data_IF_261631634135
#
_entry.id   IF_261631634135
#
_cell.length_a   1.000
_cell.length_b   1.000
_cell.length_c   1.000
_cell.angle_alpha   90.00
_cell.angle_beta   90.00
_cell.angle_gamma   90.00
#
_symmetry.space_group_name_H-M   'P 1'
#
loop_
_entity.id
_entity.type
_entity.pdbx_description
1 polymer ?
#
# COMPACT_ATOMS: atom_id res chain seq x y z
N UNK A 1 26.36 -13.88 16.43
CA UNK A 1 26.36 -12.54 15.62
C UNK A 1 25.51 -12.52 14.71
N UNK A 2 25.67 -11.00 14.49
CA UNK A 2 24.42 -9.82 14.27
C UNK A 2 24.38 -9.67 12.76
N UNK A 3 23.87 -10.09 11.73
CA UNK A 3 24.22 -8.93 10.54
C UNK A 3 23.38 -8.68 10.10
N UNK A 4 23.62 -7.59 9.31
CA UNK A 4 22.61 -6.25 8.89
C UNK A 4 22.56 -6.66 7.37
N UNK A 5 21.47 -6.74 6.62
CA UNK A 5 21.05 -6.84 5.50
C UNK A 5 19.81 -6.41 5.37
N UNK A 6 19.80 -5.84 3.20
CA UNK A 6 18.95 -4.99 3.01
C UNK A 6 18.10 -6.67 1.75
N UNK A 7 16.76 -6.35 1.31
CA UNK A 7 16.64 -7.43 0.39
C UNK A 7 15.13 -8.23 0.82
N UNK A 8 14.78 -9.11 0.18
CA UNK A 8 13.84 -10.26 0.16
C UNK A 8 13.93 -10.99 1.49
N UNK A 9 13.60 -10.92 2.57
CA UNK A 9 13.57 -11.46 4.35
C UNK A 9 12.68 -12.92 3.63
N UNK A 10 11.99 -13.16 2.91
CA UNK A 10 11.92 -14.76 2.75
C UNK A 10 12.26 -15.59 1.99
N UNK A 11 13.75 -14.83 1.52
CA UNK A 11 14.82 -15.76 0.82
C UNK A 11 15.88 -16.22 1.69
N UNK A 12 16.09 -15.37 2.99
CA UNK A 12 16.95 -15.65 4.34
C UNK A 12 17.29 -17.16 4.33
N UNK A 13 18.41 -17.93 3.93
CA UNK A 13 18.73 -19.19 4.47
C UNK A 13 19.25 -18.98 6.34
N UNK A 14 17.76 -19.64 6.25
CA UNK A 14 18.10 -19.77 8.21
C UNK A 14 16.89 -20.73 8.57
N UNK A 15 16.84 -21.12 9.89
CA UNK A 15 16.08 -22.10 10.63
C UNK A 15 14.71 -21.74 10.98
N UNK A 16 14.86 -20.12 11.08
CA UNK A 16 13.44 -19.43 11.39
C UNK A 16 13.32 -18.27 10.57
N UNK A 17 11.99 -17.66 10.62
CA UNK A 17 11.92 -16.29 9.71
C UNK A 17 10.57 -15.32 10.51
N UNK A 18 10.84 -14.33 11.10
CA UNK A 18 10.15 -13.55 11.61
C UNK A 18 8.73 -12.78 10.74
N UNK A 19 7.49 -13.11 10.93
CA UNK A 19 6.67 -12.28 10.22
C UNK A 19 5.96 -11.84 11.17
N UNK A 20 6.11 -10.64 10.97
CA UNK A 20 4.88 -9.07 11.98
C UNK A 20 3.99 -9.31 11.27
N UNK A 21 2.74 -9.71 12.72
CA UNK A 21 1.19 -9.98 12.73
C UNK A 21 0.67 -8.90 13.47
N UNK A 22 -1.17 -8.86 13.30
CA UNK A 22 -1.68 -8.47 14.28
C UNK A 22 -2.32 -9.50 15.29
N UNK A 23 -2.93 -9.04 16.48
CA UNK A 23 -3.98 -9.94 16.99
C UNK A 23 -5.49 -10.37 16.62
N UNK A 24 -5.72 -9.79 15.45
CA UNK A 24 -7.25 -9.67 15.00
C UNK A 24 -7.17 -10.74 13.52
N UNK A 25 -6.09 -12.01 13.19
CA UNK A 25 -5.91 -12.69 11.90
C UNK A 25 -6.19 -12.17 10.92
N UNK A 26 -5.89 -10.75 10.71
CA UNK A 26 -6.03 -10.22 9.14
C UNK A 26 -3.84 -10.47 8.93
N UNK A 27 -3.88 -10.87 7.65
CA UNK A 27 -2.42 -10.46 6.82
C UNK A 27 -2.81 -10.20 5.79
N UNK A 28 -3.35 -8.39 5.51
CA UNK A 28 -3.51 -8.12 4.44
C UNK A 28 -2.43 -7.82 3.53
N UNK A 29 -1.27 -6.77 4.15
CA UNK A 29 -0.11 -5.70 4.01
C UNK A 29 0.99 -6.13 4.11
N UNK A 30 2.42 -5.44 3.83
CA UNK A 30 3.29 -6.00 4.02
C UNK A 30 3.65 -7.08 3.96
N UNK A 31 5.04 -7.34 5.18
CA UNK A 31 5.33 -8.41 4.81
C UNK A 31 4.83 -9.56 5.48
N UNK A 32 3.63 -9.69 5.89
CA UNK A 32 2.75 -10.15 6.68
C UNK A 32 2.16 -11.13 5.63
N UNK A 33 1.26 -10.10 4.22
CA UNK A 33 1.20 -10.22 3.09
C UNK A 33 1.60 -11.50 2.20
N UNK A 34 3.24 -10.83 2.59
CA UNK A 34 4.30 -11.93 1.54
C UNK A 34 4.67 -13.23 2.10
N UNK A 35 4.39 -13.32 3.38
CA UNK A 35 4.35 -14.45 4.61
C UNK A 35 2.85 -15.42 3.95
N UNK A 36 1.72 -14.35 4.62
CA UNK A 36 0.24 -15.34 3.78
C UNK A 36 0.01 -16.27 2.58
N UNK A 37 0.80 -15.65 1.37
CA UNK A 37 1.17 -16.15 -0.04
C UNK A 37 2.24 -17.45 -0.11
N UNK A 38 3.16 -16.84 0.73
CA UNK A 38 4.45 -18.09 0.76
C UNK A 38 4.07 -19.14 1.45
N UNK A 39 3.58 -19.22 2.69
CA UNK A 39 3.04 -20.05 3.45
C UNK A 39 1.92 -19.93 4.23
N UNK A 40 0.64 -20.49 3.31
CA UNK A 40 -0.54 -20.65 3.27
C UNK A 40 -1.39 -21.05 4.22
N UNK A 41 -0.57 -22.80 4.80
CA UNK A 41 -0.93 -23.17 5.92
C UNK A 41 -0.65 -22.63 6.98
N UNK A 42 0.69 -21.70 6.99
CA UNK A 42 0.42 -20.90 8.46
C UNK A 42 -0.15 -19.80 8.69
N UNK A 43 -0.64 -19.59 7.61
CA UNK A 43 -1.39 -17.98 7.97
C UNK A 43 -3.10 -18.69 8.48
N UNK A 44 -3.88 -20.62 7.72
CA UNK A 44 -4.77 -20.75 8.25
C UNK A 44 -4.80 -21.41 9.66
N UNK A 45 -3.31 -21.46 10.37
CA UNK A 45 -3.21 -21.86 11.08
C UNK A 45 -3.49 -20.42 12.34
N UNK A 46 -2.70 -19.35 11.92
CA UNK A 46 -2.73 -17.90 12.53
C UNK A 46 -4.13 -17.22 12.39
N UNK A 47 -5.02 -17.33 11.40
CA UNK A 47 -6.31 -17.14 12.04
C UNK A 47 -7.02 -18.09 12.60
N UNK A 48 -6.71 -19.12 12.77
CA UNK A 48 -7.23 -19.99 14.02
C UNK A 48 -7.13 -19.78 15.21
N UNK A 49 -5.53 -19.23 15.52
CA UNK A 49 -5.20 -19.02 16.49
C UNK A 49 -5.81 -17.82 17.23
N UNK A 50 -5.98 -16.23 16.30
CA UNK A 50 -6.24 -15.04 16.74
C UNK A 50 -7.76 -15.15 16.90
N UNK A 51 -8.54 -15.67 16.44
CA UNK A 51 -9.90 -16.26 17.27
C UNK A 51 -10.36 -16.99 18.30
N UNK A 52 -9.14 -17.65 18.35
CA UNK A 52 -8.84 -18.24 19.95
C UNK A 52 -8.38 -17.12 20.81
N UNK A 53 -8.18 -16.18 20.57
CA UNK A 53 -7.39 -15.11 21.31
C UNK A 53 -5.98 -15.56 21.91
N UNK A 54 -5.42 -16.41 21.19
CA UNK A 54 -3.54 -17.07 21.06
C UNK A 54 -2.56 -16.12 21.03
N UNK A 55 -2.98 -15.35 20.14
CA UNK A 55 -1.65 -14.40 19.21
C UNK A 55 -1.91 -12.76 20.09
N UNK A 56 -0.99 -12.50 21.26
CA UNK A 56 -1.30 -11.17 21.79
C UNK A 56 0.15 -10.74 21.51
N UNK A 57 0.28 -9.15 21.90
CA UNK A 57 1.53 -8.88 22.30
C UNK A 57 2.00 -9.66 23.43
N UNK A 58 3.51 -10.27 23.45
CA UNK A 58 4.60 -11.32 24.57
C UNK A 58 3.78 -12.63 24.08
N UNK A 59 2.92 -12.76 23.56
CA UNK A 59 2.72 -13.81 22.94
C UNK A 59 2.81 -14.33 21.46
N UNK A 60 3.84 -15.03 21.01
CA UNK A 60 3.70 -15.78 19.63
C UNK A 60 3.18 -16.77 19.43
N UNK A 61 3.19 -16.97 18.23
CA UNK A 61 2.79 -18.12 17.07
C UNK A 61 3.65 -18.92 16.20
N UNK A 62 4.15 -19.94 16.82
CA UNK A 62 5.60 -20.31 16.07
C UNK A 62 4.72 -21.22 15.18
N UNK A 63 4.86 -21.54 13.93
CA UNK A 63 4.33 -22.59 13.03
C UNK A 63 5.44 -23.47 12.69
N UNK A 64 5.07 -24.69 12.22
CA UNK A 64 6.28 -25.37 11.65
C UNK A 64 5.74 -25.83 10.24
N UNK A 65 6.18 -25.29 9.06
CA UNK A 65 6.37 -25.62 8.17
C UNK A 65 6.53 -26.76 7.31
N UNK A 66 5.60 -27.30 6.57
CA UNK A 66 5.61 -29.36 6.20
C UNK A 66 6.77 -28.61 4.69
N UNK A 67 7.57 -28.25 4.84
CA UNK A 67 8.49 -28.05 3.42
C UNK A 67 9.65 -28.63 3.44
N UNK A 68 10.18 -29.42 2.46
CA UNK A 68 11.02 -30.21 2.27
C UNK A 68 12.59 -29.49 1.79
N UNK A 69 12.14 -28.36 1.82
CA UNK A 69 13.07 -27.50 1.65
C UNK A 69 12.55 -25.67 2.19
N UNK A 70 13.17 -24.75 3.08
CA UNK A 70 12.80 -23.34 3.70
C UNK A 70 12.87 -23.63 5.14
N UNK A 71 12.85 -22.75 5.85
CA UNK A 71 12.74 -22.39 7.10
C UNK A 71 11.94 -23.45 7.85
N UNK A 72 12.68 -24.12 9.09
CA UNK A 72 11.89 -25.11 10.06
C UNK A 72 10.52 -24.34 10.65
N UNK A 73 10.87 -23.09 10.73
CA UNK A 73 10.11 -22.12 11.93
C UNK A 73 9.63 -21.07 10.92
N UNK A 74 8.76 -20.07 11.14
CA UNK A 74 7.76 -19.46 10.79
C UNK A 74 7.56 -18.73 12.10
N UNK A 75 7.95 -17.81 12.73
CA UNK A 75 7.57 -17.17 14.37
C UNK A 75 6.95 -15.81 13.77
N UNK A 76 5.44 -15.86 13.84
CA UNK A 76 4.68 -14.80 13.68
C UNK A 76 4.73 -13.79 15.18
N UNK A 77 5.21 -13.18 15.23
CA UNK A 77 5.00 -11.75 15.61
C UNK A 77 4.11 -10.47 16.31
N UNK A 78 3.33 -10.64 17.02
CA UNK A 78 2.81 -9.55 17.21
C UNK A 78 2.72 -7.84 17.52
N UNK A 79 3.45 -7.47 16.42
CA UNK A 79 3.74 -5.83 16.60
C UNK A 79 2.56 -5.42 16.89
N UNK A 80 1.26 -5.47 16.56
CA UNK A 80 0.09 -4.65 16.52
C UNK A 80 -1.17 -5.69 17.32
N UNK A 81 -1.89 -4.84 17.64
CA UNK A 81 -2.88 -5.58 18.73
C UNK A 81 -4.15 -5.84 17.57
N UNK A 82 -4.62 -4.60 16.62
CA UNK A 82 -5.44 -4.38 15.49
C UNK A 82 -4.56 -3.89 14.43
N UNK A 83 -4.85 -4.34 12.87
CA UNK A 83 -4.57 -4.12 11.95
C UNK A 83 -4.74 -2.65 11.15
N UNK A 84 -5.59 -1.62 11.92
CA UNK A 84 -5.71 -0.02 11.96
C UNK A 84 -5.15 0.32 12.95
N UNK A 85 -4.45 -0.30 13.94
CA UNK A 85 -3.52 0.55 14.89
C UNK A 85 -2.17 0.79 14.44
N UNK A 86 -1.44 1.51 15.36
CA UNK A 86 -0.25 1.65 15.26
C UNK A 86 0.69 0.34 15.95
N UNK A 87 1.61 0.47 15.86
CA UNK A 87 2.96 -0.25 16.56
C UNK A 87 3.37 0.25 17.76
N UNK A 88 3.32 -0.17 19.14
CA UNK A 88 3.89 0.22 20.52
C UNK A 88 5.29 -0.49 20.90
N UNK A 89 6.06 0.65 21.28
CA UNK A 89 7.33 -0.03 21.77
C UNK A 89 7.67 -0.93 22.73
N UNK A 90 6.08 -0.99 24.11
CA UNK A 90 5.84 -1.56 24.65
C UNK A 90 5.54 -3.11 24.03
N UNK A 91 4.92 -3.17 23.07
CA UNK A 91 4.33 -4.28 22.27
C UNK A 91 5.73 -5.19 21.50
N UNK A 92 6.53 -4.30 21.27
CA UNK A 92 7.91 -4.96 20.73
C UNK A 92 8.30 -5.46 21.88
N UNK A 93 8.80 -4.81 23.32
CA UNK A 93 9.81 -5.25 24.06
C UNK A 93 9.41 -6.32 24.82
N UNK A 94 8.07 -6.72 25.42
CA UNK A 94 7.03 -7.60 25.51
C UNK A 94 7.58 -8.55 24.50
N UNK A 95 7.12 -8.74 23.05
CA UNK A 95 7.59 -9.41 22.01
C UNK A 95 9.07 -9.96 21.62
N UNK A 96 9.90 -9.41 22.17
CA UNK A 96 11.18 -9.22 22.22
C UNK A 96 11.98 -10.36 23.14
N UNK A 97 10.98 -10.20 24.15
CA UNK A 97 11.24 -11.43 25.26
C UNK A 97 10.90 -12.43 25.19
N UNK A 98 9.37 -12.86 24.33
CA UNK A 98 9.10 -13.80 24.16
C UNK A 98 9.94 -14.45 22.56
N UNK A 99 9.97 -13.56 22.21
CA UNK A 99 11.04 -14.20 20.93
C UNK A 99 12.42 -14.61 21.39
N UNK A 100 13.00 -14.92 22.45
CA UNK A 100 14.12 -14.91 23.01
C UNK A 100 14.03 -16.71 23.52
N UNK A 101 12.98 -16.21 24.28
CA UNK A 101 12.27 -17.41 25.26
C UNK A 101 12.43 -18.77 23.87
N UNK A 102 11.49 -18.64 22.75
CA UNK A 102 11.29 -19.60 21.87
C UNK A 102 12.03 -19.67 20.79
N UNK A 103 13.46 -18.95 20.60
CA UNK A 103 14.61 -19.31 20.70
C UNK A 103 15.18 -20.43 20.90
N UNK A 104 15.15 -20.05 22.59
CA UNK A 104 16.03 -21.33 23.38
C UNK A 104 15.20 -22.07 23.89
N UNK A 105 14.13 -22.37 23.61
CA UNK A 105 12.86 -23.65 23.78
C UNK A 105 13.20 -24.38 22.17
N UNK A 106 13.01 -23.94 21.37
CA UNK A 106 13.21 -24.64 19.92
C UNK A 106 14.34 -24.82 19.47
N UNK A 107 15.57 -24.54 20.60
CA UNK A 107 17.08 -24.49 20.12
C UNK A 107 17.47 -24.19 18.86
N UNK A 108 16.75 -22.71 18.53
CA UNK A 108 16.53 -22.10 17.10
C UNK A 108 18.48 -21.46 16.34
N UNK A 109 18.94 -21.96 15.67
CA UNK A 109 20.46 -21.97 16.08
C UNK A 109 20.51 -20.52 14.42
N UNK A 110 19.52 -20.22 13.83
CA UNK A 110 19.57 -18.95 13.01
C UNK A 110 18.00 -18.45 12.81
N UNK A 111 18.13 -16.95 12.48
CA UNK A 111 16.96 -16.04 12.44
C UNK A 111 16.87 -15.04 11.50
N UNK A 112 16.22 -14.82 10.58
CA UNK A 112 16.05 -13.96 10.00
C UNK A 112 14.92 -12.77 10.64
N UNK A 113 14.94 -11.57 10.81
CA UNK A 113 13.92 -10.80 11.77
C UNK A 113 14.25 -9.54 10.85
N UNK A 114 12.95 -8.77 10.50
CA UNK A 114 12.44 -7.49 10.04
C UNK A 114 12.48 -6.64 10.69
N UNK A 115 12.16 -5.41 10.11
CA UNK A 115 12.14 -4.26 11.11
C UNK A 115 11.22 -3.82 11.69
N UNK A 116 10.91 -4.24 13.19
CA UNK A 116 9.77 -4.80 13.80
C UNK A 116 9.08 -3.57 14.09
N UNK A 117 8.04 -3.35 13.44
CA UNK A 117 6.78 -2.42 14.25
C UNK A 117 7.94 -0.61 13.40
N UNK A 118 8.60 -0.88 12.40
CA UNK A 118 9.48 0.78 12.30
C UNK A 118 8.43 0.69 10.86
N UNK A 119 7.88 0.07 10.09
CA UNK A 119 7.16 0.04 8.56
C UNK A 119 6.04 0.47 8.69
N UNK A 120 4.78 -0.21 8.77
CA UNK A 120 3.70 -0.29 8.93
C UNK A 120 3.25 -0.07 10.32
N UNK A 121 4.10 -0.26 11.34
CA UNK A 121 3.58 0.10 12.88
C UNK A 121 3.75 1.19 13.07
N UNK A 122 5.17 2.08 12.27
CA UNK A 122 4.67 3.59 12.04
C UNK A 122 6.29 4.09 13.69
N UNK A 123 6.89 2.74 14.06
CA UNK A 123 7.77 3.05 15.19
C UNK A 123 9.25 3.33 14.11
N UNK A 124 9.81 4.55 14.66
CA UNK A 124 11.32 4.72 14.49
C UNK A 124 12.40 3.95 14.78
N UNK A 125 13.06 3.00 13.57
CA UNK A 125 13.72 2.44 13.30
C UNK A 125 15.59 2.37 14.30
N UNK A 126 15.49 4.24 14.51
CA UNK A 126 16.03 4.29 15.56
C UNK A 126 16.42 3.94 16.87
N UNK A 127 14.52 4.11 16.99
CA UNK A 127 14.38 3.49 18.40
C UNK A 127 14.09 1.64 18.66
N UNK A 128 13.62 0.95 17.52
CA UNK A 128 13.63 -0.21 17.50
C UNK A 128 15.11 -1.40 17.50
N UNK A 129 15.73 -0.51 16.85
CA UNK A 129 17.28 -1.70 16.40
C UNK A 129 18.10 -1.62 17.26
N UNK A 130 18.04 -0.61 18.44
CA UNK A 130 19.10 -0.92 19.91
C UNK A 130 18.05 -1.86 20.68
N UNK A 131 17.19 -1.93 20.76
CA UNK A 131 16.20 -3.02 21.49
C UNK A 131 16.08 -4.31 21.22
N UNK A 132 15.90 -4.37 19.43
CA UNK A 132 16.31 -5.49 19.11
C UNK A 132 17.67 -5.88 19.05
N UNK A 133 19.17 -5.32 19.29
CA UNK A 133 20.01 -5.28 19.75
C UNK A 133 20.55 -6.02 21.35
N UNK A 134 19.84 -5.41 21.96
CA UNK A 134 20.05 -5.73 23.17
C UNK A 134 19.25 -6.92 23.57
N UNK A 135 18.35 -7.40 23.54
CA UNK A 135 17.46 -8.00 23.48
C UNK A 135 18.05 -10.01 23.13
N UNK A 136 18.51 -9.92 21.88
CA UNK A 136 19.45 -10.75 20.85
C UNK A 136 20.89 -11.06 21.80
N UNK A 137 21.50 -9.85 22.14
CA UNK A 137 23.18 -9.95 22.71
C UNK A 137 23.24 -10.81 23.62
N UNK A 138 22.57 -11.77 24.30
CA UNK A 138 22.98 -12.87 25.06
C UNK A 138 23.05 -13.91 24.02
N UNK A 139 22.67 -13.94 23.17
CA UNK A 139 22.44 -15.37 22.35
C UNK A 139 23.83 -15.72 21.36
N UNK A 140 24.49 -16.00 22.03
CA UNK A 140 25.49 -15.72 21.63
C UNK A 140 26.34 -16.93 20.26
N UNK A 141 25.34 -17.91 20.62
CA UNK A 141 24.94 -19.09 19.78
C UNK A 141 24.13 -19.41 18.27
N UNK A 142 23.69 -17.87 18.27
CA UNK A 142 22.29 -17.78 17.01
C UNK A 142 22.76 -16.75 16.15
N UNK A 143 22.87 -17.19 14.82
CA UNK A 143 23.05 -15.99 13.54
C UNK A 143 21.56 -15.47 13.12
N UNK A 144 21.81 -14.21 13.60
CA UNK A 144 20.72 -13.66 13.80
C UNK A 144 21.14 -12.78 12.38
N UNK A 145 20.24 -12.49 11.24
CA UNK A 145 19.86 -11.57 10.78
C UNK A 145 18.55 -10.77 10.63
N UNK A 146 19.22 -9.34 10.37
CA UNK A 146 18.74 -7.97 10.89
C UNK A 146 18.20 -7.71 9.19
N UNK A 147 17.11 -7.57 8.53
CA UNK A 147 16.30 -6.98 7.39
C UNK A 147 16.31 -5.13 7.90
N UNK A 148 17.12 -4.46 7.39
CA UNK A 148 17.05 -3.28 7.53
C UNK A 148 15.74 -2.44 6.53
N UNK A 149 15.27 -1.38 6.87
CA UNK A 149 14.30 -0.44 6.11
C UNK A 149 14.83 -0.34 4.89
N UNK A 150 14.51 -0.34 3.97
CA UNK A 150 15.34 0.01 2.55
C UNK A 150 15.86 1.58 2.66
N UNK A 151 16.94 1.87 2.79
CA UNK A 151 17.50 3.23 3.36
C UNK A 151 17.75 4.18 1.67
N UNK A 152 17.30 5.15 1.49
CA UNK A 152 17.21 6.30 0.49
C UNK A 152 18.11 6.47 -0.55
N UNK A 153 19.51 5.59 -0.16
CA UNK A 153 21.15 6.65 -0.42
C UNK A 153 21.47 5.44 -1.33
N UNK A 154 21.42 3.82 -1.54
CA UNK A 154 21.82 3.14 -2.40
C UNK A 154 21.36 3.50 -4.00
N UNK A 155 20.39 4.24 -4.14
CA UNK A 155 19.61 4.79 -5.23
C UNK A 155 19.50 5.38 -6.38
N UNK A 156 20.14 6.56 -5.83
CA UNK A 156 20.91 7.63 -6.56
C UNK A 156 21.82 6.87 -7.48
N UNK A 157 22.84 5.98 -7.40
CA UNK A 157 23.73 5.60 -8.25
C UNK A 157 23.73 4.38 -9.15
N UNK A 158 22.13 3.66 -9.20
CA UNK A 158 21.42 3.05 -10.44
C UNK A 158 20.71 3.80 -11.53
N UNK A 159 20.68 4.97 -11.44
CA UNK A 159 19.65 5.91 -11.94
C UNK A 159 20.61 6.89 -13.30
N UNK A 160 21.72 6.44 -13.39
CA UNK A 160 22.51 6.99 -14.87
C UNK A 160 22.78 6.04 -15.76
N UNK A 161 21.55 5.32 -15.98
CA UNK A 161 21.49 4.77 -17.30
C UNK A 161 21.08 5.25 -18.19
N UNK A 162 21.45 4.80 -19.69
CA UNK A 162 20.97 5.38 -20.50
C UNK A 162 19.50 5.36 -21.24
N UNK A 163 19.26 4.89 -20.78
CA UNK A 163 17.49 4.39 -21.20
C UNK A 163 16.67 5.02 -20.04
N UNK A 164 17.16 5.56 -18.98
CA UNK A 164 15.93 6.49 -18.12
C UNK A 164 14.96 7.27 -18.59
N UNK A 165 13.42 7.08 -18.68
CA UNK A 165 12.70 7.89 -19.45
C UNK A 165 12.76 9.33 -18.44
N UNK A 166 12.74 10.55 -19.32
CA UNK A 166 12.47 11.85 -18.58
C UNK A 166 11.58 11.75 -17.49
N UNK A 167 12.29 12.77 -16.61
CA UNK A 167 11.02 13.25 -15.47
C UNK A 167 10.35 14.41 -15.69
N UNK A 168 8.87 14.01 -16.46
CA UNK A 168 8.13 15.42 -16.94
C UNK A 168 7.03 15.62 -15.71
N UNK A 169 6.50 16.53 -15.84
CA UNK A 169 5.21 16.97 -14.69
C UNK A 169 4.67 15.94 -14.72
N UNK A 170 3.91 15.39 -15.65
CA UNK A 170 3.15 14.48 -15.78
C UNK A 170 3.53 12.72 -15.03
N UNK A 171 4.81 12.41 -14.91
CA UNK A 171 5.47 11.10 -14.35
C UNK A 171 5.65 11.74 -13.24
N UNK A 172 6.06 12.77 -12.75
CA UNK A 172 6.04 13.42 -10.89
C UNK A 172 5.31 13.52 -10.46
N UNK A 173 3.84 13.95 -11.22
CA UNK A 173 2.47 13.37 -10.69
C UNK A 173 2.28 12.27 -10.33
N UNK A 174 2.73 11.23 -11.44
CA UNK A 174 1.85 10.01 -10.87
C UNK A 174 2.88 9.39 -9.57
N UNK A 175 4.50 10.03 -9.74
CA UNK A 175 5.02 9.01 -8.65
C UNK A 175 4.68 9.50 -7.51
N UNK A 176 4.60 11.33 -7.27
CA UNK A 176 4.05 11.65 -6.10
C UNK A 176 2.59 11.31 -5.40
N UNK A 177 1.50 11.55 -6.51
CA UNK A 177 0.05 10.50 -6.01
C UNK A 177 0.49 9.06 -5.57
N UNK A 178 1.46 8.59 -6.32
CA UNK A 178 0.92 7.25 -5.50
C UNK A 178 1.85 7.33 -4.45
N UNK A 179 3.15 7.98 -4.26
CA UNK A 179 3.62 7.67 -2.97
C UNK A 179 3.02 8.70 -1.65
N UNK A 180 2.06 9.39 -2.12
CA UNK A 180 0.92 10.03 -1.15
C UNK A 180 -0.29 9.34 -0.52
N UNK A 181 -0.33 8.50 -1.49
CA UNK A 181 -1.26 7.61 -1.23
C UNK A 181 -1.01 6.68 -0.60
N UNK A 182 -0.09 6.19 -1.05
CA UNK A 182 0.85 4.68 -0.28
C UNK A 182 1.33 5.45 0.83
N UNK A 183 1.83 6.68 1.32
CA UNK A 183 2.01 6.99 2.76
C UNK A 183 0.68 7.18 3.17
N UNK A 184 -0.40 7.85 2.89
CA UNK A 184 -1.23 7.60 3.63
C UNK A 184 -2.20 5.88 4.42
N UNK A 185 -1.85 5.27 3.45
CA UNK A 185 -1.59 3.97 4.07
C UNK A 185 -0.78 3.30 4.76
N UNK A 186 0.60 3.72 4.19
CA UNK A 186 1.75 2.91 4.66
C UNK A 186 2.56 2.01 3.71
N UNK A 187 1.46 1.24 2.33
CA UNK A 187 1.66 0.60 1.81
C UNK A 187 2.99 0.33 0.75
N UNK A 188 3.81 -0.47 0.87
CA UNK A 188 4.67 -0.91 -0.07
C UNK A 188 4.45 -0.87 -2.02
N UNK A 189 2.76 -1.09 -2.14
CA UNK A 189 2.77 -1.32 -3.32
C UNK A 189 1.11 -0.59 -3.51
N UNK A 190 0.70 -0.09 -5.07
CA UNK A 190 -0.73 0.56 -5.23
C UNK A 190 -1.39 -0.50 -6.63
N UNK A 191 -2.10 -0.76 -6.10
CA UNK A 191 -3.08 -1.23 -7.59
C UNK A 191 -3.19 -1.04 -8.73
N UNK A 192 -2.95 -1.69 -9.64
CA UNK A 192 -3.32 -0.62 -11.26
C UNK A 192 -4.42 -0.09 -11.31
N UNK A 193 -5.69 -0.67 -10.41
CA UNK A 193 -6.93 0.19 -10.61
C UNK A 193 -7.05 1.64 -9.46
N UNK A 194 -6.21 1.25 -8.53
CA UNK A 194 -6.13 2.52 -7.88
C UNK A 194 -5.21 3.82 -8.54
N UNK A 195 -3.99 3.26 -9.72
CA UNK A 195 -2.95 3.66 -9.81
C UNK A 195 -4.05 4.76 -11.14
N UNK A 196 -4.92 4.41 -11.62
CA UNK A 196 -5.94 4.37 -12.67
C UNK A 196 -7.32 5.77 -12.21
N UNK A 197 -7.50 5.16 -10.80
CA UNK A 197 -8.16 6.49 -10.04
C UNK A 197 -7.67 8.09 -10.08
N UNK A 198 -6.06 7.34 -9.27
CA UNK A 198 -5.57 8.49 -8.72
C UNK A 198 -5.16 9.27 -10.01
N UNK A 199 -5.13 8.78 -11.57
CA UNK A 199 -4.37 9.87 -12.49
C UNK A 199 -5.75 9.99 -13.16
N UNK A 200 -6.95 9.44 -13.17
CA UNK A 200 -8.18 10.19 -13.35
C UNK A 200 -8.72 11.54 -12.65
N UNK A 201 -8.64 11.52 -11.19
CA UNK A 201 -8.95 12.75 -10.11
C UNK A 201 -7.63 13.94 -10.46
N UNK A 202 -6.15 13.54 -11.08
CA UNK A 202 -5.55 14.44 -11.27
C UNK A 202 -5.93 15.08 -12.88
N UNK A 203 -6.39 14.34 -13.14
CA UNK A 203 -7.12 15.09 -14.77
C UNK A 203 -8.12 15.51 -14.47
N UNK A 204 -9.34 15.13 -13.98
CA UNK A 204 -10.25 16.03 -13.43
C UNK A 204 -10.21 17.52 -13.06
N UNK A 205 -8.90 17.26 -11.65
CA UNK A 205 -8.45 18.82 -11.44
C UNK A 205 -7.93 19.88 -12.26
N UNK A 206 -7.67 18.97 -13.44
CA UNK A 206 -7.21 20.06 -14.58
C UNK A 206 -6.09 19.92 -14.78
N UNK A 207 -5.09 19.29 -14.27
CA UNK A 207 -3.60 18.53 -14.86
C UNK A 207 -3.80 17.71 -16.88
N UNK A 208 -3.41 18.72 -17.68
CA UNK A 208 -2.93 18.16 -18.77
C UNK A 208 -2.72 16.64 -18.97
N UNK A 209 -2.68 15.93 -18.74
CA UNK A 209 -2.97 14.57 -18.84
C UNK A 209 -3.88 14.48 -20.22
N UNK A 210 -2.96 13.62 -21.20
CA UNK A 210 -4.33 13.32 -21.93
C UNK A 210 -4.90 11.54 -21.94
N UNK A 211 -5.29 11.65 -21.56
CA UNK A 211 -5.49 10.22 -20.85
C UNK A 211 -7.06 10.61 -21.46
N UNK A 212 -7.69 9.42 -22.30
CA UNK A 212 -8.67 9.28 -22.71
C UNK A 212 -9.88 8.08 -21.52
N UNK A 213 -10.44 8.96 -20.70
CA UNK A 213 -11.20 7.63 -19.77
C UNK A 213 -12.77 7.58 -20.27
N UNK A 214 -13.10 6.40 -20.20
CA UNK A 214 -14.27 5.88 -20.80
C UNK A 214 -14.98 5.10 -19.61
N UNK A 215 -16.27 4.58 -19.63
CA UNK A 215 -16.46 3.57 -18.74
C UNK A 215 -15.71 2.34 -18.69
N UNK A 216 -15.45 1.97 -17.82
CA UNK A 216 -15.05 0.71 -17.68
C UNK A 216 -16.03 -0.74 -16.19
N UNK A 217 -15.35 -1.35 -16.21
CA UNK A 217 -16.61 -2.31 -15.21
C UNK A 217 -15.75 -2.24 -13.91
N UNK A 218 -14.84 -1.26 -13.42
CA UNK A 218 -14.20 -0.88 -12.06
C UNK A 218 -14.40 0.86 -11.97
N UNK A 219 -15.41 1.45 -12.98
CA UNK A 219 -15.18 3.02 -13.18
C UNK A 219 -14.40 3.26 -14.51
N UNK A 220 -14.14 4.50 -14.20
CA UNK A 220 -13.91 5.46 -15.23
C UNK A 220 -12.13 4.96 -15.74
N UNK A 221 -11.97 4.20 -17.01
CA UNK A 221 -10.91 3.43 -17.13
C UNK A 221 -9.93 4.30 -18.67
N UNK A 222 -8.96 4.36 -18.52
CA UNK A 222 -8.48 4.89 -19.51
C UNK A 222 -7.04 3.88 -20.59
N UNK A 223 -7.48 3.18 -21.38
CA UNK A 223 -6.96 2.22 -22.02
C UNK A 223 -5.07 2.30 -22.81
N UNK A 224 -5.27 3.99 -23.06
CA UNK A 224 -3.71 4.55 -23.15
C UNK A 224 -3.26 4.67 -22.11
N UNK A 225 -3.48 4.83 -21.22
CA UNK A 225 -2.34 4.29 -19.67
C UNK A 225 -1.54 3.40 -19.67
N UNK A 226 -1.68 2.30 -20.64
CA UNK A 226 -0.85 1.27 -20.27
C UNK A 226 0.77 1.53 -21.38
N UNK A 227 0.10 3.03 -22.35
CA UNK A 227 1.97 3.54 -22.58
C UNK A 227 2.34 4.12 -21.83
N UNK A 228 2.09 4.88 -20.71
CA UNK A 228 2.52 5.67 -19.95
C UNK A 228 2.84 4.54 -18.85
N UNK A 229 2.93 3.60 -18.47
CA UNK A 229 3.31 2.61 -17.64
C UNK A 229 4.39 1.96 -18.28
N UNK A 230 4.14 1.12 -19.06
CA UNK A 230 5.11 0.46 -19.89
C UNK A 230 6.32 1.25 -19.99
N UNK A 231 6.19 2.41 -20.59
CA UNK A 231 7.43 3.35 -20.54
C UNK A 231 8.11 3.62 -19.47
N UNK A 232 7.58 3.41 -18.04
CA UNK A 232 8.41 4.11 -16.76
C UNK A 232 8.41 2.55 -16.27
N UNK A 233 7.97 1.23 -16.58
CA UNK A 233 8.25 0.25 -16.08
C UNK A 233 10.23 0.04 -15.88
N UNK A 234 10.13 -0.66 -14.42
CA UNK A 234 11.66 -0.79 -14.46
C UNK A 234 12.16 0.53 -13.87
N UNK A 235 11.65 1.68 -14.13
CA UNK A 235 12.27 3.20 -14.19
C UNK A 235 11.78 3.86 -12.92
N UNK A 236 10.35 4.12 -12.98
CA UNK A 236 9.82 4.69 -12.02
C UNK A 236 8.70 3.90 -11.17
N UNK A 237 8.37 2.87 -11.81
CA UNK A 237 7.50 1.87 -11.68
C UNK A 237 8.08 0.59 -11.21
N UNK A 238 7.20 -0.66 -10.73
CA UNK A 238 7.88 -1.96 -11.23
C UNK A 238 6.28 -2.70 -11.09
N UNK A 239 6.43 -3.85 -11.64
CA UNK A 239 5.24 -4.58 -11.57
C UNK A 239 4.17 -4.55 -12.86
N UNK A 240 4.31 -3.58 -13.68
CA UNK A 240 3.35 -3.65 -14.76
C UNK A 240 3.91 -4.59 -16.21
N UNK A 241 5.01 -5.19 -16.33
CA UNK A 241 5.52 -5.94 -17.22
C UNK A 241 4.55 -6.91 -17.56
N UNK A 242 4.23 -7.60 -16.35
CA UNK A 242 3.38 -9.12 -16.61
C UNK A 242 1.30 -8.65 -16.70
N UNK A 243 1.48 -10.06 -17.18
CA UNK A 243 0.02 -10.19 -16.83
C UNK A 243 -1.30 -9.51 -17.51
N UNK A 244 -0.68 -8.74 -18.31
CA UNK A 244 -2.25 -7.72 -18.97
C UNK A 244 -2.35 -6.38 -18.24
N UNK A 245 -3.81 -5.96 -18.19
CA UNK A 245 -4.25 -5.01 -17.65
C UNK A 245 -5.43 -5.06 -16.47
N UNK A 246 -4.84 -6.01 -15.70
CA UNK A 246 -5.57 -7.15 -14.53
C UNK A 246 -5.57 -5.55 -13.17
N UNK A 247 -6.88 -5.26 -12.84
CA UNK A 247 -7.14 -3.76 -12.15
C UNK A 247 -6.17 -4.27 -10.82
N UNK A 248 -6.20 -5.57 -10.11
CA UNK A 248 -5.49 -6.12 -9.15
C UNK A 248 -3.90 -6.39 -9.18
N UNK A 249 -3.52 -6.27 -10.42
CA UNK A 249 -1.99 -6.10 -10.00
C UNK A 249 -1.43 -5.18 -9.38
N UNK A 250 -0.08 -5.87 -8.36
CA UNK A 250 0.22 -4.64 -7.49
C UNK A 250 1.55 -3.96 -8.74
N UNK A 251 1.87 -2.50 -7.90
CA UNK A 251 2.41 -1.86 -9.04
C UNK A 251 3.86 -1.20 -7.39
N UNK A 252 5.10 -0.89 -7.77
CA UNK A 252 5.79 -0.55 -6.96
C UNK A 252 6.18 0.79 -7.02
N UNK A 253 6.64 1.60 -6.25
CA UNK A 253 7.79 2.88 -6.66
C UNK A 253 8.68 2.23 -6.40
N UNK A 254 9.82 2.47 -7.57
CA UNK A 254 11.27 2.02 -7.07
C UNK A 254 11.91 3.44 -6.55
N UNK A 255 12.84 2.85 -5.30
CA UNK A 255 13.07 3.48 -4.51
C UNK A 255 14.08 4.64 -5.14
N UNK A 256 14.20 5.69 -4.21
CA UNK A 256 15.07 6.90 -5.08
C UNK A 256 13.72 8.17 -5.87
N UNK A 257 12.86 7.16 -6.17
CA UNK A 257 12.27 8.35 -7.65
C UNK A 257 11.22 9.10 -6.94
N UNK A 258 11.11 9.69 -5.61
CA UNK A 258 10.36 10.28 -4.72
C UNK A 258 11.15 11.61 -5.12
N UNK A 259 12.24 11.06 -4.61
CA UNK A 259 13.47 12.48 -4.12
C UNK A 259 13.44 13.20 -5.92
N UNK A 260 13.40 12.70 -6.66
CA UNK A 260 13.48 13.07 -8.39
C UNK A 260 12.58 14.07 -8.64
N UNK A 261 11.19 12.98 -7.88
CA UNK A 261 9.87 13.55 -8.50
C UNK A 261 9.64 15.40 -8.10
N UNK A 262 9.83 15.25 -6.55
CA UNK A 262 9.73 16.43 -6.01
C UNK A 262 9.90 17.75 -6.31
N UNK A 263 11.11 17.44 -6.42
CA UNK A 263 11.59 19.40 -6.74
C UNK A 263 10.21 19.76 -8.59
N UNK A 264 10.45 19.04 -9.23
CA UNK A 264 9.06 19.38 -10.26
C UNK A 264 7.58 19.61 -9.83
N UNK A 265 7.10 19.01 -8.98
CA UNK A 265 6.05 19.63 -8.68
C UNK A 265 6.20 20.72 -7.65
N UNK A 266 7.05 21.35 -7.15
CA UNK A 266 7.41 22.60 -6.00
C UNK A 266 7.56 23.26 -7.29
N UNK A 267 8.13 23.60 -8.21
CA UNK A 267 8.54 24.36 -9.30
C UNK A 267 7.60 24.83 -10.03
N UNK A 268 5.99 24.10 -10.03
CA UNK A 268 4.43 24.39 -10.80
C UNK A 268 3.69 24.80 -10.09
N UNK A 269 3.60 25.95 -9.30
CA UNK A 269 2.88 26.08 -8.64
C UNK A 269 0.88 25.18 -8.76
N UNK A 270 0.68 25.84 -9.96
CA UNK A 270 -0.40 24.89 -10.50
C UNK A 270 -0.50 23.47 -9.99
N UNK A 271 0.74 23.04 -10.43
CA UNK A 271 0.16 21.57 -10.73
C UNK A 271 0.31 20.71 -8.83
N UNK A 272 1.05 21.63 -8.17
CA UNK A 272 0.98 21.30 -6.71
C UNK A 272 0.02 21.63 -6.33
N UNK A 273 -1.36 22.64 -6.98
CA UNK A 273 -2.30 22.70 -6.23
C UNK A 273 -3.21 21.64 -6.95
N UNK A 274 -3.28 21.34 -7.77
CA UNK A 274 -4.41 20.10 -8.77
C UNK A 274 -3.85 19.01 -7.65
N UNK A 275 -2.36 18.70 -7.09
CA UNK A 275 -2.10 17.31 -6.30
C UNK A 275 -2.17 17.36 -5.30
N UNK A 276 -2.68 18.61 -4.74
CA UNK A 276 -3.26 18.86 -3.12
C UNK A 276 -4.80 18.62 -3.38
N UNK A 277 -5.22 18.72 -4.01
CA UNK A 277 -6.86 18.26 -4.20
C UNK A 277 -6.84 17.51 -4.72
N UNK A 278 -6.47 16.46 -5.21
CA UNK A 278 -6.90 15.17 -5.10
C UNK A 278 -6.65 14.71 -4.06
N UNK A 279 -4.96 14.79 -3.32
CA UNK A 279 -4.60 14.08 -2.06
C UNK A 279 -5.40 14.53 -0.94
N UNK A 280 -6.21 15.55 -1.14
CA UNK A 280 -7.60 16.00 0.02
C UNK A 280 -8.63 14.93 -0.50
N UNK A 281 -8.90 14.75 -1.67
CA UNK A 281 -10.22 14.37 -2.34
C UNK A 281 -9.68 12.87 -1.58
N UNK A 282 -8.93 11.99 -1.90
CA UNK A 282 -8.81 10.72 -1.69
C UNK A 282 -8.44 10.05 -0.21
N UNK A 283 -8.49 11.44 0.48
CA UNK A 283 -8.26 10.93 1.80
C UNK A 283 -9.52 10.08 2.89
N UNK A 284 -9.52 9.35 3.17
CA UNK A 284 -10.20 8.57 3.74
C UNK A 284 -11.16 6.96 2.60
N UNK A 285 -10.73 7.15 1.33
CA UNK A 285 -11.25 6.36 -0.03
C UNK A 285 -9.71 5.25 -0.07
N UNK A 286 -8.79 5.22 0.22
CA UNK A 286 -7.41 4.55 -0.36
C UNK A 286 -7.68 3.09 -0.10
N UNK A 287 -8.78 2.35 -1.06
CA UNK A 287 -8.62 0.93 -1.25
C UNK A 287 -9.08 1.04 -2.39
N UNK A 288 -9.11 -0.02 -3.14
CA UNK A 288 -9.48 -0.47 -4.32
C UNK A 288 -11.03 -0.53 -4.41
N UNK A 289 -11.67 -0.62 -3.26
CA UNK A 289 -13.27 -0.64 -3.06
C UNK A 289 -13.78 1.03 -3.04
N UNK A 290 -12.83 2.06 -1.82
CA UNK A 290 -13.40 3.34 -1.69
C UNK A 290 -12.67 4.18 -3.05
N UNK A 291 -11.60 3.87 -3.44
CA UNK A 291 -11.29 4.12 -5.28
C UNK A 291 -12.64 4.06 -6.34
N UNK A 292 -12.60 2.51 -6.49
CA UNK A 292 -13.37 2.44 -7.14
C UNK A 292 -15.01 3.24 -6.85
N UNK A 293 -15.33 3.14 -5.86
CA UNK A 293 -16.64 3.92 -5.18
C UNK A 293 -16.61 5.30 -5.36
N UNK A 294 -15.32 6.36 -5.15
CA UNK A 294 -15.05 7.72 -5.17
C UNK A 294 -15.80 8.01 -7.24
N UNK A 295 -14.21 7.14 -7.46
CA UNK A 295 -14.56 7.79 -9.33
C UNK A 295 -15.70 7.12 -10.15
N UNK A 296 -16.33 5.98 -9.38
CA UNK A 296 -18.00 5.96 -9.98
C UNK A 296 -19.00 7.28 -10.24
N UNK A 297 -18.87 7.47 -8.95
CA UNK A 297 -19.86 8.58 -8.61
C UNK A 297 -19.54 9.37 -8.61
N UNK A 298 -18.35 10.14 -8.97
CA UNK A 298 -17.72 11.41 -9.46
C UNK A 298 -18.28 11.41 -11.25
N UNK A 299 -17.87 10.26 -11.69
CA UNK A 299 -17.72 10.08 -13.04
C UNK A 299 -19.82 10.63 -13.50
N UNK A 300 -20.48 9.82 -12.42
CA UNK A 300 -22.00 9.95 -12.52
C UNK A 300 -22.72 11.10 -12.86
N UNK A 301 -22.08 11.89 -11.83
CA UNK A 301 -22.32 13.38 -11.52
C UNK A 301 -22.07 14.40 -12.18
N UNK A 302 -20.40 14.00 -12.77
CA UNK A 302 -19.76 15.60 -13.78
C UNK A 302 -19.99 14.63 -14.75
N UNK A 303 -20.56 13.89 -15.89
CA UNK A 303 -20.71 13.42 -16.82
C UNK A 303 -21.90 12.84 -17.21
N UNK A 304 -22.52 12.32 -16.48
CA UNK A 304 -24.17 11.99 -16.58
C UNK A 304 -25.32 13.01 -16.28
N UNK A 305 -24.51 13.80 -15.34
CA UNK A 305 -25.54 15.19 -14.75
C UNK A 305 -26.77 14.45 -14.04
N UNK A 306 -26.11 13.10 -12.93
CA UNK A 306 -26.86 12.87 -12.13
C UNK A 306 -26.90 13.77 -10.76
N UNK A 307 -27.77 14.87 -10.23
CA UNK A 307 -27.96 15.55 -9.04
C UNK A 307 -28.91 15.33 -8.16
N UNK A 308 -29.49 14.47 -8.03
CA UNK A 308 -30.18 14.35 -7.04
C UNK A 308 -29.83 12.56 -6.52
N UNK A 309 -30.12 12.57 -4.90
CA UNK A 309 -29.68 11.24 -4.07
C UNK A 309 -29.83 9.99 -5.16
N UNK A 310 -31.49 9.82 -5.54
CA UNK A 310 -31.90 8.73 -6.40
C UNK A 310 -31.20 8.47 -7.45
N UNK A 311 -31.05 10.17 -8.13
CA UNK A 311 -30.55 9.72 -9.60
C UNK A 311 -29.17 8.91 -9.68
N UNK A 312 -28.23 10.00 -8.59
CA UNK A 312 -26.76 9.38 -8.45
C UNK A 312 -26.34 7.74 -7.94
N UNK A 313 -27.86 7.01 -7.20
CA UNK A 313 -27.87 5.59 -6.64
C UNK A 313 -27.87 4.91 -8.31
N UNK A 314 -29.36 5.15 -8.42
CA UNK A 314 -29.75 4.60 -9.94
C UNK A 314 -28.99 4.89 -11.21
N UNK A 315 -27.62 5.83 -11.47
CA UNK A 315 -27.13 5.89 -12.20
C UNK A 315 -25.59 5.46 -12.06
N UNK A 316 -25.43 4.93 -10.29
CA UNK A 316 -24.46 4.17 -10.11
C UNK A 316 -24.88 2.77 -10.27
N UNK A 317 -25.87 2.05 -10.00
CA UNK A 317 -26.39 0.55 -10.20
C UNK A 317 -26.60 0.63 -11.90
N UNK A 318 -26.73 1.38 -12.14
CA UNK A 318 -27.46 1.26 -14.05
C UNK A 318 -26.05 0.88 -14.64
N UNK A 319 -24.85 1.34 -13.80
CA UNK A 319 -23.58 1.09 -14.90
C UNK A 319 -23.03 -0.40 -15.32
N UNK A 320 -23.18 -1.32 -14.03
CA UNK A 320 -23.17 -2.37 -14.50
C UNK A 320 -23.23 -3.12 -12.73
N UNK A 321 -23.59 -4.45 -13.07
CA UNK A 321 -24.01 -5.67 -12.16
C UNK A 321 -23.20 -5.73 -10.78
N UNK A 322 -21.81 -5.35 -10.81
CA UNK A 322 -21.30 -5.47 -9.92
C UNK A 322 -20.98 -3.86 -9.50
N UNK A 323 -21.61 -2.98 -9.29
CA UNK A 323 -21.74 -1.73 -8.54
C UNK A 323 -22.91 -2.41 -7.76
N UNK A 324 -23.83 -2.98 -7.80
CA UNK A 324 -24.80 -3.25 -6.66
C UNK A 324 -24.11 -3.56 -5.39
N UNK A 325 -22.76 -3.93 -5.05
CA UNK A 325 -21.54 -4.04 -4.71
C UNK A 325 -21.40 -2.95 -3.11
N UNK A 326 -21.94 -1.42 -3.90
CA UNK A 326 -22.19 -0.46 -2.92
C UNK A 326 -23.32 -0.25 -2.45
N UNK A 327 -23.62 -0.31 -1.06
CA UNK A 327 -24.67 -0.04 -0.65
C UNK A 327 -25.26 1.85 -0.96
N UNK A 328 -26.55 1.96 -1.08
CA UNK A 328 -26.97 3.47 -1.06
C UNK A 328 -26.26 3.96 -0.14
N UNK A 329 -25.97 4.00 0.92
CA UNK A 329 -25.79 5.24 1.95
C UNK A 329 -23.87 5.28 1.67
N UNK A 330 -23.31 4.10 0.85
CA UNK A 330 -21.83 4.62 0.94
C UNK A 330 -21.94 5.40 -0.98
N UNK A 331 -22.86 5.16 -1.47
CA UNK A 331 -23.14 6.21 -2.94
C UNK A 331 -23.20 7.46 -2.46
N UNK A 332 -23.89 7.61 -1.03
CA UNK A 332 -24.07 9.14 -0.55
C UNK A 332 -23.23 9.56 -0.02
N UNK A 333 -22.96 8.86 0.98
CA UNK A 333 -21.55 9.50 1.31
C UNK A 333 -20.03 9.85 0.75
N UNK A 334 -20.16 9.04 -0.70
CA UNK A 334 -19.05 9.77 -1.59
C UNK A 334 -19.21 10.71 -2.39
N UNK A 335 -21.20 10.98 -2.55
CA UNK A 335 -21.45 12.36 -3.35
C UNK A 335 -21.40 13.24 -2.20
N UNK A 336 -21.94 13.17 -0.95
CA UNK A 336 -21.53 14.31 0.01
C UNK A 336 -20.21 14.77 -0.09
N UNK A 337 -19.33 13.82 -0.18
CA UNK A 337 -17.49 14.20 0.37
C UNK A 337 -16.86 15.24 -1.02
N UNK A 338 -17.89 14.58 -2.30
CA UNK A 338 -17.23 15.26 -3.76
C UNK A 338 -17.80 16.33 -3.28
N UNK A 339 -18.97 16.96 -3.06
CA UNK A 339 -19.94 18.41 -2.68
C UNK A 339 -19.03 19.25 -1.95
N UNK A 340 -18.50 18.48 -0.50
CA UNK A 340 -17.80 19.49 0.24
C UNK A 340 -16.51 19.64 -0.14
N UNK A 341 -15.86 19.11 -0.65
CA UNK A 341 -14.56 18.97 -1.00
C UNK A 341 -14.70 19.87 -2.66
N UNK A 342 -15.84 20.48 -3.16
CA UNK A 342 -15.93 21.00 -3.96
C UNK A 342 -15.36 20.43 -5.16
N UNK A 343 -15.48 19.32 -5.60
CA UNK A 343 -14.96 18.32 -6.76
C UNK A 343 -16.54 18.41 -7.61
N UNK A 344 -17.77 18.89 -6.74
CA UNK A 344 -18.75 19.34 -8.07
C UNK A 344 -19.56 20.35 -7.70
N UNK A 345 -19.10 21.47 -8.52
CA UNK A 345 -19.91 22.57 -8.33
C UNK A 345 -21.27 21.87 -9.31
N UNK A 346 -22.46 22.58 -9.04
CA UNK A 346 -23.67 22.82 -9.98
C UNK A 346 -23.13 23.70 -10.87
N UNK A 347 -23.19 23.50 -12.02
CA UNK A 347 -23.36 24.05 -13.04
C UNK A 347 -24.22 25.39 -13.13
N UNK A 348 -24.03 26.65 -12.99
CA UNK A 348 -24.41 28.09 -13.18
C UNK A 348 -25.39 27.55 -14.60
N UNK A 349 -26.67 27.14 -14.52
CA UNK A 349 -27.29 27.11 -16.16
C UNK A 349 -26.47 28.78 -16.91
N UNK A 350 -26.11 28.79 -17.76
CA UNK A 350 -25.55 29.49 -18.96
C UNK A 350 -27.17 29.84 -19.11
N UNK A 351 -27.73 30.78 -19.06
CA UNK A 351 -28.75 31.95 -19.48
C UNK A 351 -29.56 30.74 -20.44
N UNK A 352 -30.75 30.79 -21.09
CA UNK A 352 -31.08 30.77 -21.55
C UNK A 352 -31.59 32.46 -21.97
N UNK A 353 -31.79 32.16 -22.88
CA UNK A 353 -32.09 34.00 -24.13
C UNK A 353 -31.39 35.54 -24.22
N UNK A 354 -30.85 35.80 -25.45
CA UNK A 354 -30.99 36.69 -24.96
C UNK A 354 -30.56 37.03 -26.74
N UNK A 355 -31.29 38.03 -27.82
CA UNK A 355 -31.42 38.21 -29.04
C UNK A 355 -30.92 37.11 -30.04
#
# INVERSE_FOLDING_TARGET
>A
MIEYLTGDLLQADVEALVNTVNCVGVMGRGIALQFKHAYEDNYHAYVAACKRGDVQPGRMLVFEPNVLLGPTYIINFPTKRDWRGKSRLEDIDAGLTALVDEIRRRNIRSIAIPPLGSGLGGLDWQLVRPRIEAALAPLTDVHVKIYEPSSPQALSVQMQAPNVPTMTPARAALVLLIHRYLRGLMDPWVTLLEVHKLLYFMQEAGQPLKLKYQKGPYGPYAENLRHVLKAVEGHLVTGYADGGDQPGKPLELLPGVVEHATPLLQEDAEAHARFERVADLVEGFETPFGMELLATVHWVMSREGAQTEDAVINATYAWNRRKHRFSAHQILLARHILRKKGWFSPQLEATAGGV
#
